data_IF_866816581900
#
_entry.id   IF_866816581900
#
_cell.length_a   1.000
_cell.length_b   1.000
_cell.length_c   1.000
_cell.angle_alpha   90.00
_cell.angle_beta   90.00
_cell.angle_gamma   90.00
#
_symmetry.space_group_name_H-M   'P 1'
#
loop_
_entity.id
_entity.type
_entity.pdbx_description
1 polymer ?
#
# COMPACT_ATOMS: atom_id res chain seq x y z
N UNK A 1 27.59 -28.92 -37.23
CA UNK A 1 26.30 -28.59 -36.87
C UNK A 1 25.90 -28.46 -35.53
N UNK A 2 25.42 -26.33 -35.72
CA UNK A 2 25.67 -25.58 -34.83
C UNK A 2 24.46 -25.90 -33.98
N UNK A 3 24.75 -25.81 -32.69
CA UNK A 3 24.02 -25.64 -31.57
C UNK A 3 23.09 -24.46 -31.61
N UNK A 4 22.03 -24.61 -31.56
CA UNK A 4 20.83 -23.51 -31.58
C UNK A 4 20.97 -23.24 -30.37
N UNK A 5 21.77 -21.56 -30.29
CA UNK A 5 21.27 -20.99 -29.57
C UNK A 5 19.97 -20.49 -28.92
N UNK A 6 19.13 -20.89 -28.20
CA UNK A 6 18.22 -20.75 -27.34
C UNK A 6 18.63 -19.34 -26.87
N UNK A 7 17.87 -18.65 -27.42
CA UNK A 7 17.97 -16.92 -26.76
C UNK A 7 16.62 -17.19 -25.75
N UNK A 8 17.24 -17.08 -24.64
CA UNK A 8 16.08 -16.93 -23.35
C UNK A 8 15.61 -15.62 -23.45
N UNK A 9 14.59 -15.66 -23.91
CA UNK A 9 13.71 -14.00 -24.06
C UNK A 9 14.23 -13.56 -22.71
N UNK A 10 14.80 -12.67 -22.81
CA UNK A 10 14.80 -11.32 -21.92
C UNK A 10 13.84 -11.00 -21.51
N UNK A 11 13.51 -11.31 -19.97
CA UNK A 11 12.10 -10.64 -19.76
C UNK A 11 11.93 -9.28 -19.63
N UNK A 12 11.54 -8.74 -20.80
CA UNK A 12 11.37 -7.43 -21.14
C UNK A 12 10.49 -6.51 -20.00
N UNK A 13 11.80 -5.83 -19.54
CA UNK A 13 11.08 -5.10 -18.13
C UNK A 13 9.95 -4.47 -18.35
N UNK A 14 9.12 -4.66 -17.79
CA UNK A 14 7.52 -4.43 -17.53
C UNK A 14 7.74 -2.71 -18.27
N UNK A 15 7.20 -2.18 -19.08
CA UNK A 15 6.95 -1.00 -19.65
C UNK A 15 5.95 -0.85 -18.77
N UNK A 16 6.22 0.66 -17.94
CA UNK A 16 5.19 1.36 -17.18
C UNK A 16 4.20 2.20 -18.14
N UNK A 17 3.12 1.75 -17.73
CA UNK A 17 2.26 2.53 -19.15
C UNK A 17 1.34 3.62 -19.30
N UNK A 18 1.33 4.41 -17.50
CA UNK A 18 1.09 5.53 -17.00
C UNK A 18 1.72 5.88 -15.51
N UNK A 19 1.85 7.11 -15.28
CA UNK A 19 1.84 7.90 -13.98
C UNK A 19 1.23 8.59 -13.51
N UNK A 20 0.66 8.87 -12.31
CA UNK A 20 -0.08 9.83 -11.43
C UNK A 20 0.56 11.33 -11.26
N UNK A 21 -0.05 12.30 -12.15
CA UNK A 21 0.61 13.42 -12.18
C UNK A 21 1.11 14.15 -10.44
N UNK A 22 0.07 13.76 -9.43
CA UNK A 22 0.86 13.91 -8.16
C UNK A 22 0.42 12.96 -7.51
N UNK A 23 1.65 12.00 -6.86
CA UNK A 23 1.38 11.49 -5.46
C UNK A 23 1.33 11.85 -3.52
N UNK A 24 1.07 12.93 -3.75
CA UNK A 24 1.22 14.00 -2.68
C UNK A 24 -0.55 14.18 -2.62
N UNK A 25 -0.96 14.30 -1.37
CA UNK A 25 -2.43 14.84 -0.80
C UNK A 25 -3.83 13.94 -1.21
N UNK A 26 -3.22 12.67 -1.30
CA UNK A 26 -4.58 11.43 -1.44
C UNK A 26 -4.91 11.23 -0.38
N UNK A 27 -5.74 10.71 -0.44
CA UNK A 27 -6.98 10.06 0.97
C UNK A 27 -6.48 9.38 1.12
N UNK A 28 -5.14 8.36 0.86
CA UNK A 28 -4.14 7.51 1.70
C UNK A 28 -3.25 7.84 2.14
N UNK A 29 -3.12 8.84 1.45
CA UNK A 29 -1.34 10.00 1.99
C UNK A 29 -1.76 10.23 3.58
N UNK A 30 -2.90 11.08 3.46
CA UNK A 30 -3.99 11.05 4.73
C UNK A 30 -3.81 10.00 5.92
N UNK A 31 -4.55 9.02 4.83
CA UNK A 31 -4.26 8.01 6.39
C UNK A 31 -2.95 7.13 6.74
N UNK A 32 -1.87 7.34 5.73
CA UNK A 32 -0.72 6.85 6.52
C UNK A 32 0.21 7.92 7.60
N UNK A 33 0.05 9.39 7.33
CA UNK A 33 0.38 10.44 8.36
C UNK A 33 -0.43 9.99 9.25
N UNK A 34 -2.04 9.63 9.51
CA UNK A 34 -2.83 9.25 10.66
C UNK A 34 -2.35 8.30 11.27
N UNK A 35 -2.02 6.99 10.80
CA UNK A 35 -1.29 5.66 11.51
C UNK A 35 -0.04 6.30 12.23
N UNK A 36 0.74 7.24 11.26
CA UNK A 36 1.97 7.37 11.60
C UNK A 36 2.35 8.37 13.32
N UNK A 37 1.67 9.19 12.79
CA UNK A 37 0.95 9.73 14.31
C UNK A 37 0.54 9.40 15.28
N UNK A 38 -0.58 8.36 15.34
CA UNK A 38 -1.12 7.68 16.09
C UNK A 38 -0.18 6.67 16.20
N UNK A 39 0.67 6.04 15.99
CA UNK A 39 1.39 4.69 16.73
C UNK A 39 2.92 4.84 16.50
N UNK A 40 3.02 6.41 16.88
CA UNK A 40 4.51 6.72 16.52
C UNK A 40 5.66 5.95 15.24
N UNK A 41 5.06 5.55 14.62
CA UNK A 41 5.77 5.14 12.94
C UNK A 41 6.03 6.04 12.38
N UNK A 42 7.08 6.01 11.56
CA UNK A 42 7.32 7.06 10.45
C UNK A 42 7.37 6.03 9.04
N UNK A 43 6.01 5.99 8.49
CA UNK A 43 6.17 5.53 7.54
C UNK A 43 6.12 6.06 6.01
N UNK A 44 6.90 6.38 5.27
CA UNK A 44 7.66 7.02 4.43
C UNK A 44 6.77 7.06 3.29
N UNK A 45 6.20 6.21 2.76
CA UNK A 45 5.53 5.67 1.43
C UNK A 45 4.54 4.63 1.78
N UNK A 46 3.57 4.38 0.29
CA UNK A 46 2.93 3.26 0.43
C UNK A 46 3.11 1.91 0.65
N UNK A 47 4.58 1.05 0.54
CA UNK A 47 5.28 -0.29 0.99
C UNK A 47 5.14 -0.10 2.28
N UNK A 48 5.56 0.96 2.78
CA UNK A 48 5.95 0.57 4.16
C UNK A 48 4.68 0.84 5.19
N UNK A 49 3.14 1.31 4.69
CA UNK A 49 1.90 1.50 5.11
C UNK A 49 1.54 0.24 4.69
N UNK A 50 1.69 -0.65 3.26
CA UNK A 50 0.99 -1.51 3.30
C UNK A 50 1.82 -2.98 4.20
N UNK A 51 3.24 -2.83 4.23
CA UNK A 51 3.60 -3.40 5.51
C UNK A 51 3.31 -3.89 6.52
N UNK A 52 3.21 -2.47 7.42
CA UNK A 52 2.54 -1.80 8.66
C UNK A 52 1.02 -2.64 9.04
N UNK A 53 0.57 -2.82 7.53
CA UNK A 53 -1.49 -2.90 7.64
C UNK A 53 -1.06 -4.83 7.88
N UNK A 54 0.08 -5.63 7.19
CA UNK A 54 0.09 -6.79 7.54
C UNK A 54 0.25 -7.43 8.94
N UNK A 55 1.41 -6.64 9.35
CA UNK A 55 2.13 -6.81 10.46
C UNK A 55 0.99 -6.29 11.63
N UNK A 56 0.58 -5.72 11.58
CA UNK A 56 -0.37 -5.44 12.20
C UNK A 56 -1.92 -4.74 12.17
N UNK A 57 -2.43 -6.01 11.69
CA UNK A 57 -3.65 -6.15 11.17
C UNK A 57 -5.25 -5.47 12.18
N UNK A 58 -5.35 -5.96 12.93
CA UNK A 58 -5.85 -5.61 13.98
C UNK A 58 -6.71 -4.46 14.05
N UNK A 59 -5.17 -3.39 14.56
CA UNK A 59 -5.07 -1.84 14.60
C UNK A 59 -5.34 -1.28 13.47
N UNK A 60 -4.80 -1.51 12.12
CA UNK A 60 -5.31 -1.29 10.63
C UNK A 60 -6.75 -1.10 10.59
N UNK A 61 -7.63 -1.95 10.46
CA UNK A 61 -8.43 -1.95 10.19
C UNK A 61 -9.35 -1.12 11.38
N UNK A 62 -9.08 -1.18 12.51
CA UNK A 62 -9.62 -0.27 13.68
C UNK A 62 -9.76 0.91 13.47
N UNK A 63 -8.55 1.57 12.38
CA UNK A 63 -8.50 2.37 12.34
C UNK A 63 -9.27 3.15 11.15
N UNK A 64 -8.62 2.17 9.64
CA UNK A 64 -9.55 2.35 8.60
C UNK A 64 -10.98 2.70 8.95
N UNK A 65 -11.88 1.27 9.51
CA UNK A 65 -13.39 1.60 9.92
C UNK A 65 -13.33 2.85 10.49
N UNK A 66 -12.40 4.02 11.30
CA UNK A 66 -12.88 5.26 12.11
C UNK A 66 -12.73 5.93 10.82
N UNK A 67 -11.32 5.79 10.08
CA UNK A 67 -11.20 7.07 8.96
C UNK A 67 -12.39 7.28 7.93
N UNK A 68 -12.37 5.92 7.34
CA UNK A 68 -13.39 5.45 5.91
C UNK A 68 -14.55 6.57 6.32
N UNK A 69 -15.17 6.88 7.39
CA UNK A 69 -16.13 7.26 7.19
C UNK A 69 -17.42 6.02 7.07
N UNK A 70 -17.31 5.23 7.01
CA UNK A 70 -18.69 4.12 6.99
C UNK A 70 -19.45 4.59 8.04
N UNK A 71 -20.92 4.52 7.60
CA UNK A 71 -21.57 4.71 9.30
C UNK A 71 -22.20 2.96 9.48
N UNK A 72 -22.29 2.81 11.12
CA UNK A 72 -22.18 1.68 11.70
C UNK A 72 -22.98 1.79 12.73
N UNK A 73 -24.05 0.35 12.89
CA UNK A 73 -24.76 0.66 14.31
C UNK A 73 -24.16 0.31 15.24
N UNK A 74 -23.15 -0.66 15.65
CA UNK A 74 -21.48 -1.32 16.35
C UNK A 74 -20.83 -0.99 15.99
N UNK A 75 -19.97 -0.70 17.40
CA UNK A 75 -18.18 -0.38 16.82
C UNK A 75 -17.49 -1.72 16.24
N UNK A 76 -16.62 -1.56 15.64
CA UNK A 76 -15.11 -2.70 15.04
C UNK A 76 -15.08 -3.47 16.00
N UNK A 77 -15.30 -4.75 16.21
CA UNK A 77 -14.79 -5.58 17.35
C UNK A 77 -13.37 -6.67 16.43
N UNK A 78 -12.82 -7.24 16.96
CA UNK A 78 -11.70 -7.87 15.96
C UNK A 78 -12.20 -9.60 16.30
#
# INVERSE_FOLDING_TARGET
MSKEELVGEEIVESKVMWYPDSKKNTRLDRFRNLISEKFGTQLANYNELYQWSVENYPEFWAEFWKFSGIIYSHHYSE
#
